data_IF_814043419968
#
_entry.id   IF_814043419968
#
_cell.length_a   1.000
_cell.length_b   1.000
_cell.length_c   1.000
_cell.angle_alpha   90.00
_cell.angle_beta   90.00
_cell.angle_gamma   90.00
#
_symmetry.space_group_name_H-M   'P 1'
#
loop_
_entity.id
_entity.type
_entity.pdbx_description
1 polymer ?
#
# COMPACT_ATOMS: atom_id res chain seq x y z
N UNK A 1 -39.77 -2.32 54.99
CA UNK A 1 -39.26 -2.24 53.27
C UNK A 1 -38.00 -2.65 52.41
N UNK A 2 -37.65 -3.55 53.57
CA UNK A 2 -36.22 -4.31 52.90
C UNK A 2 -36.74 -5.61 52.34
N UNK A 3 -37.71 -6.06 53.00
CA UNK A 3 -38.02 -7.77 52.52
C UNK A 3 -38.92 -7.79 51.29
N UNK A 4 -39.53 -6.10 50.88
CA UNK A 4 -40.33 -6.21 49.52
C UNK A 4 -39.29 -6.57 48.29
N UNK A 5 -37.82 -5.70 48.58
CA UNK A 5 -36.79 -6.40 47.83
C UNK A 5 -36.44 -7.41 47.31
N UNK A 6 -36.68 -8.45 48.75
CA UNK A 6 -36.21 -9.78 48.63
C UNK A 6 -36.79 -10.63 47.44
N UNK A 7 -37.92 -10.78 47.14
CA UNK A 7 -38.72 -11.54 46.41
C UNK A 7 -38.56 -10.97 44.62
N UNK A 8 -38.21 -9.58 44.35
CA UNK A 8 -37.68 -9.13 43.15
C UNK A 8 -35.82 -9.22 42.86
N UNK A 9 -35.24 -9.63 43.89
CA UNK A 9 -34.20 -9.69 43.54
C UNK A 9 -33.46 -10.31 42.33
N UNK A 10 -34.18 -11.69 42.18
CA UNK A 10 -34.01 -12.04 40.78
C UNK A 10 -34.14 -11.41 39.67
N UNK A 11 -35.39 -11.08 39.84
CA UNK A 11 -36.06 -10.16 38.11
C UNK A 11 -34.99 -8.87 38.11
N UNK A 12 -34.45 -8.34 39.13
CA UNK A 12 -33.65 -7.00 39.05
C UNK A 12 -32.33 -7.41 38.39
N UNK A 13 -31.49 -8.80 38.84
CA UNK A 13 -30.44 -9.21 38.24
C UNK A 13 -30.44 -9.08 37.14
N UNK A 14 -31.48 -10.32 36.26
CA UNK A 14 -31.77 -10.39 35.04
C UNK A 14 -32.03 -8.93 34.26
N UNK A 15 -32.68 -8.20 34.50
CA UNK A 15 -32.94 -6.82 34.19
C UNK A 15 -31.92 -5.91 33.86
N UNK A 16 -30.97 -6.22 35.00
CA UNK A 16 -29.13 -5.43 35.11
C UNK A 16 -28.20 -6.40 34.25
N UNK A 17 -28.42 -7.64 33.87
CA UNK A 17 -27.67 -8.30 32.61
C UNK A 17 -28.31 -8.10 31.52
N UNK A 18 -28.90 -7.81 31.37
CA UNK A 18 -30.20 -7.80 29.82
C UNK A 18 -29.77 -6.22 29.29
N UNK A 19 -29.72 -5.49 30.99
CA UNK A 19 -29.32 -4.22 30.82
C UNK A 19 -27.62 -3.96 30.29
N UNK A 20 -26.69 -4.49 30.48
CA UNK A 20 -25.61 -4.68 30.75
C UNK A 20 -24.46 -5.02 29.33
N UNK A 21 -26.08 -6.16 28.86
CA UNK A 21 -25.66 -6.73 27.33
C UNK A 21 -26.62 -5.90 25.77
N UNK A 22 -27.30 -5.22 26.30
CA UNK A 22 -27.73 -4.34 25.26
C UNK A 22 -27.17 -3.14 25.33
N UNK A 23 -26.39 -2.14 25.99
CA UNK A 23 -25.49 -1.49 26.39
C UNK A 23 -23.70 -1.74 26.06
N UNK A 24 -23.81 -2.90 26.08
CA UNK A 24 -22.24 -3.50 25.11
C UNK A 24 -22.48 -3.54 24.00
N UNK A 25 -24.05 -4.47 23.83
CA UNK A 25 -23.75 -4.60 22.12
C UNK A 25 -24.39 -3.00 21.37
N UNK A 26 -24.76 -1.85 21.34
CA UNK A 26 -25.13 -0.65 21.00
C UNK A 26 -23.42 -0.19 21.53
N UNK A 27 -22.57 -0.31 22.32
CA UNK A 27 -21.44 0.70 22.72
C UNK A 27 -20.85 -0.44 21.06
N UNK A 28 -20.74 -1.43 20.95
CA UNK A 28 -19.76 -2.30 19.92
C UNK A 28 -20.28 -1.82 18.70
N UNK A 29 -21.57 -1.34 18.06
CA UNK A 29 -22.70 -0.99 17.33
C UNK A 29 -21.73 0.64 16.59
N UNK A 30 -21.80 1.18 18.10
CA UNK A 30 -21.40 2.94 17.60
C UNK A 30 -20.12 2.90 17.37
N UNK A 31 -19.26 1.75 18.42
CA UNK A 31 -17.59 2.36 18.02
C UNK A 31 -17.56 1.97 16.40
N UNK A 32 -16.84 3.64 15.70
CA UNK A 32 -16.42 3.43 14.29
C UNK A 32 -15.45 2.98 14.14
N UNK A 33 -15.48 1.81 13.16
CA UNK A 33 -14.23 1.15 12.43
C UNK A 33 -12.92 1.77 12.28
N UNK A 34 -12.08 1.85 12.62
CA UNK A 34 -10.91 2.73 12.39
C UNK A 34 -10.56 2.52 10.91
N UNK A 35 -10.34 3.27 9.66
CA UNK A 35 -10.27 3.92 8.24
C UNK A 35 -9.44 4.43 8.20
N UNK A 36 -8.11 4.19 6.96
CA UNK A 36 -7.58 5.26 6.86
C UNK A 36 -7.76 5.79 5.39
N UNK A 37 -7.35 7.20 5.48
CA UNK A 37 -7.55 8.03 4.28
C UNK A 37 -7.09 7.53 3.09
N UNK A 38 -8.06 8.05 2.26
CA UNK A 38 -7.42 7.58 0.68
C UNK A 38 -6.99 9.27 0.40
N UNK A 39 -5.48 8.71 -0.11
CA UNK A 39 -5.07 10.01 -0.83
C UNK A 39 -5.61 10.54 -2.07
N UNK A 40 -5.69 11.52 -2.33
CA UNK A 40 -6.30 12.33 -3.75
C UNK A 40 -5.29 13.07 -4.10
N UNK A 41 -4.70 13.24 -5.27
CA UNK A 41 -4.16 14.72 -5.86
C UNK A 41 -3.70 15.97 -5.11
N UNK A 42 -5.26 16.38 -4.44
CA UNK A 42 -5.27 17.48 -3.50
C UNK A 42 -4.41 17.52 -2.46
N UNK A 43 -4.48 15.78 -1.85
CA UNK A 43 -3.71 15.82 -0.62
C UNK A 43 -2.08 15.46 -0.32
N UNK A 44 -1.43 15.14 -1.75
CA UNK A 44 -0.17 15.80 -1.88
C UNK A 44 0.46 16.63 -2.34
N UNK A 45 1.54 17.09 -2.02
CA UNK A 45 2.45 18.51 -2.33
C UNK A 45 2.47 18.74 -3.85
N UNK A 46 1.55 19.90 -3.79
CA UNK A 46 1.39 20.52 -5.73
C UNK A 46 2.20 19.84 -6.99
N UNK A 47 3.36 20.31 -6.14
CA UNK A 47 4.92 19.32 -7.00
C UNK A 47 4.97 18.26 -7.33
N UNK A 48 4.34 17.04 -6.85
CA UNK A 48 4.25 16.32 -6.71
C UNK A 48 3.03 15.60 -7.88
N UNK A 49 2.54 16.80 -8.11
CA UNK A 49 0.70 16.33 -9.13
C UNK A 49 0.61 17.39 -10.69
N UNK A 50 0.29 16.57 -11.54
CA UNK A 50 0.35 17.11 -12.82
C UNK A 50 -0.81 18.09 -12.27
N UNK A 51 -0.63 18.99 -13.13
CA UNK A 51 -1.57 20.18 -13.68
C UNK A 51 -2.85 19.97 -14.06
N UNK A 52 -3.36 19.02 -14.42
CA UNK A 52 -4.32 18.54 -15.00
C UNK A 52 -5.06 17.84 -13.56
N UNK A 53 -3.99 16.83 -12.95
CA UNK A 53 -5.01 15.91 -12.04
C UNK A 53 -5.06 16.65 -10.31
N UNK A 54 -4.40 18.26 -10.18
CA UNK A 54 -4.65 18.99 -9.34
C UNK A 54 -6.35 19.43 -9.08
N UNK A 55 -6.97 19.55 -10.13
CA UNK A 55 -8.19 19.86 -9.92
C UNK A 55 -9.22 18.39 -10.09
N UNK A 56 -9.04 17.62 -9.87
CA UNK A 56 -9.32 16.04 -9.63
C UNK A 56 -9.23 16.02 -8.03
N UNK A 57 -10.43 16.61 -7.28
CA UNK A 57 -10.54 16.49 -5.74
C UNK A 57 -10.92 14.58 -5.80
N UNK A 58 -11.50 14.66 -6.37
CA UNK A 58 -11.96 12.98 -6.14
C UNK A 58 -11.48 11.96 -7.07
N UNK A 59 -12.01 10.81 -6.34
CA UNK A 59 -11.73 9.09 -7.14
C UNK A 59 -10.41 9.03 -7.99
N UNK A 60 -8.92 9.43 -7.54
CA UNK A 60 -8.07 9.03 -8.32
C UNK A 60 -7.62 7.97 -7.68
N UNK A 61 -6.83 6.88 -8.55
CA UNK A 61 -6.69 5.98 -8.55
C UNK A 61 -5.37 5.54 -9.44
N UNK A 62 -4.22 4.31 -8.95
CA UNK A 62 -3.89 3.90 -10.13
C UNK A 62 -4.11 3.66 -11.48
N UNK A 63 -3.72 4.17 -12.51
CA UNK A 63 -3.77 3.94 -13.58
C UNK A 63 -3.51 2.75 -14.56
N UNK A 64 -3.78 2.23 -15.72
CA UNK A 64 -4.01 0.57 -15.71
C UNK A 64 -2.36 0.98 -16.65
N UNK A 65 -1.58 -0.25 -16.68
CA UNK A 65 -0.33 -0.53 -16.97
C UNK A 65 -0.05 -2.06 -17.68
N UNK A 66 1.34 -2.05 -18.27
CA UNK A 66 1.37 -3.12 -18.82
C UNK A 66 2.75 -3.34 -18.91
N UNK A 67 3.75 -4.18 -17.98
CA UNK A 67 5.29 -4.18 -18.04
C UNK A 67 5.37 -5.72 -17.72
N UNK A 68 6.67 -5.77 -17.80
CA UNK A 68 7.42 -6.95 -17.66
C UNK A 68 8.16 -7.39 -16.29
N UNK A 69 7.64 -8.62 -15.94
CA UNK A 69 8.62 -8.96 -14.40
C UNK A 69 10.12 -9.52 -14.67
N UNK A 70 10.31 -10.01 -13.28
CA UNK A 70 11.78 -10.89 -13.54
C UNK A 70 11.96 -12.22 -14.34
N UNK A 71 10.88 -12.48 -14.67
CA UNK A 71 10.66 -14.08 -14.73
C UNK A 71 9.74 -13.73 -16.99
N UNK A 72 9.69 -12.82 -17.09
CA UNK A 72 9.50 -12.50 -18.49
C UNK A 72 8.08 -12.48 -18.43
N UNK A 73 7.18 -12.07 -17.36
CA UNK A 73 5.78 -12.74 -17.71
C UNK A 73 5.31 -11.09 -17.99
N UNK A 74 4.10 -10.88 -18.56
CA UNK A 74 3.47 -9.78 -18.64
C UNK A 74 2.38 -9.42 -17.59
N UNK A 75 2.98 -8.12 -16.89
CA UNK A 75 2.30 -7.99 -15.05
C UNK A 75 1.51 -6.38 -15.76
N UNK A 76 0.13 -7.14 -15.24
CA UNK A 76 -0.56 -5.76 -15.50
C UNK A 76 -1.42 -5.31 -14.43
N UNK A 77 -2.51 -4.34 -14.19
CA UNK A 77 -2.91 -4.21 -13.19
C UNK A 77 -4.23 -4.70 -12.90
N UNK A 78 -4.85 -5.87 -13.52
CA UNK A 78 -5.45 -7.30 -13.54
C UNK A 78 -4.61 -8.06 -12.20
N UNK A 79 -3.72 -7.99 -12.69
CA UNK A 79 -2.75 -8.95 -11.44
C UNK A 79 -2.71 -8.56 -9.97
N UNK A 80 -3.13 -7.37 -9.78
CA UNK A 80 -3.53 -6.93 -8.93
C UNK A 80 -4.93 -6.23 -8.31
N UNK A 81 -6.16 -6.72 -9.04
CA UNK A 81 -7.35 -6.58 -8.70
C UNK A 81 -7.57 -7.58 -7.73
N UNK A 82 -8.86 -6.98 -6.85
CA UNK A 82 -8.91 -7.28 -5.38
C UNK A 82 -7.74 -7.75 -4.84
N UNK A 83 -6.37 -6.94 -5.01
CA UNK A 83 -5.17 -7.12 -3.69
C UNK A 83 -4.84 -6.04 -3.66
N UNK A 84 -4.84 -6.49 -2.13
CA UNK A 84 -3.94 -4.60 -1.22
C UNK A 84 -2.20 -4.77 -1.88
N UNK A 85 -1.70 -4.18 -2.33
CA UNK A 85 -0.30 -3.92 -2.62
C UNK A 85 0.58 -2.90 -2.16
N UNK A 86 1.67 -2.92 -1.85
CA UNK A 86 2.96 -2.27 -2.02
C UNK A 86 3.61 -2.25 -2.99
N UNK A 87 3.90 -0.81 -3.39
CA UNK A 87 4.43 -0.24 -4.51
C UNK A 87 5.83 0.60 -4.41
N UNK A 88 6.99 0.44 -5.00
CA UNK A 88 7.99 1.47 -5.02
C UNK A 88 8.39 1.51 -6.29
N UNK A 89 9.67 2.45 -6.49
CA UNK A 89 10.44 3.08 -7.49
C UNK A 89 11.94 2.90 -7.25
N UNK A 90 12.73 1.99 -7.88
CA UNK A 90 13.91 1.52 -7.96
C UNK A 90 14.85 1.30 -9.06
N UNK A 91 16.09 1.07 -8.71
CA UNK A 91 16.76 0.78 -9.91
C UNK A 91 17.85 0.03 -9.59
N UNK A 92 18.85 -1.27 -10.79
CA UNK A 92 18.93 -2.04 -9.51
C UNK A 92 21.30 -1.73 -9.11
N UNK A 93 21.99 -0.58 -10.02
CA UNK A 93 22.49 0.06 -10.08
C UNK A 93 22.58 1.49 -8.87
N UNK A 94 21.63 1.48 -8.27
CA UNK A 94 21.27 2.39 -7.09
C UNK A 94 22.36 1.69 -6.01
N UNK A 95 23.11 2.71 -5.44
CA UNK A 95 24.31 2.41 -4.13
C UNK A 95 23.77 3.20 -3.01
N UNK A 96 23.08 4.15 -2.87
CA UNK A 96 22.15 4.78 -1.49
C UNK A 96 21.40 4.10 -0.98
N UNK A 97 20.22 4.77 -1.22
CA UNK A 97 18.72 4.61 -0.45
C UNK A 97 17.81 3.17 -1.09
N UNK A 98 18.49 2.78 -2.33
CA UNK A 98 17.74 1.20 -2.61
C UNK A 98 17.95 0.48 -1.96
N UNK A 99 19.22 -0.27 -1.36
CA UNK A 99 19.27 -1.26 -1.09
C UNK A 99 18.56 -1.30 -0.21
N UNK A 100 18.52 -0.15 1.20
CA UNK A 100 17.92 0.28 2.41
C UNK A 100 16.43 -0.47 2.02
N UNK A 101 15.75 0.27 1.30
CA UNK A 101 14.68 0.32 0.82
C UNK A 101 14.51 -1.17 0.62
N UNK A 102 15.16 -2.08 -0.38
CA UNK A 102 15.04 -3.41 -0.80
C UNK A 102 15.02 -3.85 0.19
N UNK A 103 16.02 -4.07 1.32
CA UNK A 103 15.71 -5.19 2.59
C UNK A 103 14.78 -4.78 3.31
N UNK A 104 14.27 -3.45 3.46
CA UNK A 104 12.51 -3.33 3.69
C UNK A 104 11.90 -4.23 3.30
N UNK A 105 11.70 -3.97 1.79
CA UNK A 105 10.73 -4.53 1.35
C UNK A 105 11.04 -6.27 1.05
N UNK A 106 12.06 -7.00 1.69
CA UNK A 106 12.24 -7.87 2.05
C UNK A 106 12.19 -8.17 3.22
N UNK A 107 11.48 -7.59 4.39
CA UNK A 107 10.99 -7.20 5.61
C UNK A 107 9.50 -7.56 5.63
N UNK A 108 8.98 -6.55 4.72
CA UNK A 108 7.49 -7.01 4.14
C UNK A 108 7.00 -7.87 4.08
N UNK A 109 7.86 -9.03 2.83
CA UNK A 109 7.61 -9.87 2.62
C UNK A 109 7.52 -10.85 3.41
N UNK A 110 8.64 -10.93 4.28
CA UNK A 110 8.58 -11.94 5.43
C UNK A 110 7.58 -12.00 6.52
N UNK A 111 6.87 -10.83 6.66
CA UNK A 111 5.87 -10.53 7.46
C UNK A 111 4.65 -11.04 7.01
N UNK A 112 4.42 -10.79 5.49
CA UNK A 112 3.60 -10.69 4.87
C UNK A 112 3.17 -12.23 3.76
N UNK A 113 4.17 -13.09 4.28
CA UNK A 113 4.14 -14.34 3.62
C UNK A 113 2.77 -15.52 3.83
N UNK A 114 2.13 -15.54 5.12
CA UNK A 114 0.63 -15.87 5.18
C UNK A 114 0.04 -15.16 4.52
N UNK A 115 0.05 -14.08 3.89
CA UNK A 115 -0.91 -13.04 3.10
C UNK A 115 -1.29 -13.38 1.71
N UNK A 116 -2.03 -13.93 1.40
CA UNK A 116 -1.91 -14.41 -0.58
C UNK A 116 -2.64 -13.02 -0.98
N UNK A 117 -3.74 -12.39 -0.15
CA UNK A 117 -4.50 -11.13 -1.18
C UNK A 117 -3.21 -9.48 -1.19
N UNK A 118 -2.48 -10.00 -0.38
CA UNK A 118 -1.36 -9.43 -0.22
C UNK A 118 0.32 -9.20 -1.33
N UNK A 119 0.32 -8.27 -1.44
CA UNK A 119 1.50 -8.12 -3.02
C UNK A 119 2.52 -7.18 -2.90
N UNK A 120 3.52 -7.19 -3.87
CA UNK A 120 4.74 -6.49 -3.56
C UNK A 120 4.94 -5.75 -5.09
N UNK A 121 5.35 -4.77 -5.30
CA UNK A 121 5.61 -4.03 -7.09
C UNK A 121 6.43 -3.46 -6.94
N UNK A 122 7.60 -3.47 -7.23
CA UNK A 122 8.97 -2.43 -7.86
C UNK A 122 9.00 -2.44 -9.17
N UNK A 123 8.69 -0.89 -9.89
CA UNK A 123 9.12 -0.67 -10.88
C UNK A 123 10.80 0.07 -11.19
N UNK A 124 11.48 -0.43 -12.14
CA UNK A 124 12.73 -0.25 -12.05
C UNK A 124 12.89 1.50 -13.26
N UNK A 125 13.47 2.67 -12.91
CA UNK A 125 13.14 3.44 -13.59
C UNK A 125 14.63 4.15 -14.58
N UNK A 126 15.26 2.66 -14.53
CA UNK A 126 16.04 2.62 -15.40
C UNK A 126 16.25 1.52 -16.65
N UNK A 127 14.66 0.85 -16.91
CA UNK A 127 14.79 -0.25 -17.57
C UNK A 127 15.66 -0.67 -19.15
N UNK A 128 16.39 0.34 -19.39
CA UNK A 128 17.50 0.38 -20.15
C UNK A 128 19.09 -0.66 -20.01
N UNK A 129 18.63 -0.64 -18.16
CA UNK A 129 19.91 -1.85 -17.92
C UNK A 129 19.58 -2.22 -17.23
N UNK A 130 18.20 -2.39 -16.48
CA UNK A 130 17.54 -3.12 -15.98
C UNK A 130 16.66 -4.11 -16.40
N UNK A 131 16.88 -4.60 -17.61
CA UNK A 131 16.63 -5.96 -18.51
C UNK A 131 15.92 -6.64 -17.55
N UNK A 132 15.11 -7.78 -18.32
CA UNK A 132 14.49 -9.14 -17.34
C UNK A 132 15.76 -10.01 -16.61
N UNK A 133 16.45 -10.32 -17.35
CA UNK A 133 17.75 -11.12 -16.74
C UNK A 133 18.21 -9.83 -15.62
N UNK A 134 18.80 -8.57 -15.74
CA UNK A 134 19.07 -7.67 -14.89
C UNK A 134 18.36 -8.15 -13.57
N UNK A 135 16.93 -7.79 -13.92
CA UNK A 135 16.18 -8.23 -12.56
C UNK A 135 15.74 -9.35 -12.27
N UNK A 136 15.82 -10.56 -13.03
CA UNK A 136 16.34 -11.92 -12.04
C UNK A 136 17.84 -12.03 -11.33
N UNK A 137 18.68 -11.60 -11.71
CA UNK A 137 20.07 -11.49 -11.18
C UNK A 137 19.93 -10.48 -9.55
N UNK A 138 19.26 -9.84 -9.87
CA UNK A 138 18.30 -8.51 -8.50
C UNK A 138 17.47 -9.45 -7.55
N UNK A 139 16.72 -9.99 -8.20
CA UNK A 139 15.25 -10.82 -7.22
C UNK A 139 16.63 -12.11 -6.36
N UNK A 140 17.43 -12.87 -7.52
CA UNK A 140 17.83 -14.17 -6.58
C UNK A 140 18.72 -13.77 -5.51
N UNK A 141 19.35 -12.21 -5.83
CA UNK A 141 20.84 -11.81 -5.35
C UNK A 141 20.00 -11.47 -3.54
N UNK A 142 18.81 -10.74 -3.79
CA UNK A 142 17.37 -10.03 -2.60
C UNK A 142 16.89 -10.86 -1.47
N UNK A 143 16.72 -12.06 -2.53
CA UNK A 143 15.84 -13.22 -1.78
C UNK A 143 14.51 -12.79 -2.23
N UNK A 144 13.74 -12.50 -3.14
CA UNK A 144 12.70 -11.93 -3.67
C UNK A 144 11.77 -13.15 -3.99
N UNK A 145 10.73 -13.37 -3.20
CA UNK A 145 9.64 -14.17 -3.75
C UNK A 145 8.95 -14.31 -4.80
N UNK A 146 8.91 -14.78 -6.11
CA UNK A 146 8.18 -14.20 -7.40
C UNK A 146 6.84 -14.46 -6.99
N UNK A 147 6.45 -15.61 -6.20
CA UNK A 147 4.72 -15.55 -5.77
C UNK A 147 4.32 -14.47 -5.05
N UNK A 148 4.76 -13.61 -5.00
CA UNK A 148 4.37 -12.36 -3.29
C UNK A 148 4.85 -11.02 -4.38
N UNK A 149 6.06 -10.78 -5.12
CA UNK A 149 6.64 -10.10 -5.27
C UNK A 149 7.65 -9.43 -6.61
N UNK A 150 6.57 -8.49 -7.29
CA UNK A 150 7.01 -8.90 -9.13
C UNK A 150 8.16 -7.41 -9.18
N UNK A 151 9.50 -7.34 -9.59
CA UNK A 151 10.68 -6.77 -10.16
C UNK A 151 10.15 -6.58 -11.75
N UNK A 152 9.47 -5.45 -12.21
CA UNK A 152 8.63 -4.97 -13.23
C UNK A 152 9.48 -3.75 -14.04
N UNK A 153 9.81 -3.85 -15.25
CA UNK A 153 10.48 -2.82 -16.62
C UNK A 153 9.67 -2.92 -17.27
N UNK A 154 10.38 -2.04 -18.45
CA UNK A 154 9.38 -1.92 -19.50
C UNK A 154 9.36 -0.46 -19.87
N UNK A 155 8.19 0.16 -20.88
CA UNK A 155 8.89 1.18 -21.33
C UNK A 155 8.66 2.42 -20.26
N UNK A 156 9.89 3.08 -20.35
CA UNK A 156 10.53 4.26 -19.58
C UNK A 156 9.40 5.23 -19.40
N UNK A 157 8.78 5.75 -20.37
CA UNK A 157 7.25 6.37 -20.22
C UNK A 157 6.51 6.12 -19.73
N UNK A 158 5.76 5.38 -20.18
CA UNK A 158 4.46 4.24 -18.68
C UNK A 158 5.43 4.46 -17.70
N UNK A 159 6.28 3.96 -16.71
CA UNK A 159 6.55 3.82 -15.56
C UNK A 159 7.16 5.65 -15.22
N UNK A 160 6.88 6.52 -15.92
CA UNK A 160 7.36 7.50 -14.93
C UNK A 160 6.06 8.59 -14.88
N UNK A 161 4.75 8.13 -15.87
CA UNK A 161 3.94 8.56 -15.89
C UNK A 161 2.90 7.84 -14.73
N UNK A 162 3.47 6.16 -14.50
CA UNK A 162 2.86 5.53 -13.13
C UNK A 162 3.54 6.52 -12.13
N UNK A 163 4.51 6.55 -12.27
CA UNK A 163 5.47 7.43 -10.60
C UNK A 163 4.39 8.97 -10.66
N UNK A 164 4.95 9.84 -11.76
CA UNK A 164 4.35 10.83 -11.34
C UNK A 164 2.86 11.18 -11.29
N UNK A 165 2.13 10.63 -11.81
CA UNK A 165 -0.05 10.74 -12.23
C UNK A 165 -0.59 10.29 -12.28
N UNK A 166 0.35 8.46 -11.34
CA UNK A 166 -0.60 7.34 -10.85
C UNK A 166 -0.22 7.64 -9.53
N UNK A 167 1.36 7.01 -8.69
CA UNK A 167 1.59 6.83 -7.17
C UNK A 167 1.16 8.34 -7.04
N UNK A 168 1.96 9.34 -7.49
CA UNK A 168 1.88 10.87 -6.86
C UNK A 168 3.43 10.47 -6.02
N UNK A 169 4.26 9.73 -6.74
CA UNK A 169 5.35 9.45 -5.82
C UNK A 169 6.70 9.77 -6.08
N UNK A 170 6.51 11.34 -7.33
CA UNK A 170 7.56 11.71 -7.74
C UNK A 170 7.19 13.20 -7.93
N UNK A 171 8.29 14.16 -8.77
CA UNK A 171 8.17 15.61 -8.78
C UNK A 171 7.18 15.32 -10.50
N UNK A 172 6.22 16.32 -10.28
CA UNK A 172 5.83 16.10 -12.07
C UNK A 172 6.39 17.40 -13.22
N UNK A 173 7.37 16.90 -13.48
CA UNK A 173 8.17 17.12 -14.32
C UNK A 173 8.35 17.00 -15.89
N UNK A 174 7.95 17.69 -16.79
CA UNK A 174 8.36 17.40 -18.04
C UNK A 174 9.15 15.85 -18.75
N UNK A 175 8.57 14.66 -18.97
CA UNK A 175 9.59 13.68 -19.20
C UNK A 175 10.94 14.10 -20.25
N UNK A 176 11.59 13.37 -19.55
CA UNK A 176 13.32 13.97 -19.73
C UNK A 176 13.86 12.38 -20.44
N UNK A 177 14.55 12.12 -21.17
CA UNK A 177 14.97 10.86 -21.48
C UNK A 177 16.32 10.73 -20.43
N UNK A 178 17.06 12.18 -19.94
CA UNK A 178 17.88 12.06 -19.02
C UNK A 178 17.49 11.82 -17.46
N UNK A 179 16.34 12.46 -17.09
CA UNK A 179 15.84 12.45 -15.83
C UNK A 179 15.40 11.27 -15.36
N UNK A 180 15.68 11.36 -13.87
CA UNK A 180 15.69 9.96 -13.40
C UNK A 180 14.59 10.66 -11.77
N UNK A 181 13.64 9.25 -12.02
CA UNK A 181 12.35 9.33 -10.51
C UNK A 181 13.52 8.96 -9.61
N UNK A 182 13.59 9.92 -8.60
CA UNK A 182 13.98 9.44 -7.09
C UNK A 182 13.38 9.50 -5.91
N UNK A 183 13.02 8.65 -5.18
CA UNK A 183 11.68 8.46 -4.52
C UNK A 183 12.17 7.35 -3.39
N UNK A 184 12.51 8.03 -2.26
CA UNK A 184 12.20 6.98 -0.70
C UNK A 184 10.29 6.06 -0.50
N UNK A 185 9.72 7.07 -1.13
CA UNK A 185 8.19 5.99 -0.62
C UNK A 185 8.31 4.86 -1.48
N UNK A 186 7.75 4.20 -0.32
CA UNK A 186 6.54 3.21 -0.69
C UNK A 186 5.02 3.61 -0.39
N UNK A 187 4.28 3.04 -1.49
CA UNK A 187 2.75 3.49 -1.68
C UNK A 187 1.86 2.48 -0.65
N UNK A 188 0.88 2.79 0.04
CA UNK A 188 -0.19 1.26 -0.08
C UNK A 188 -1.27 1.63 -0.84
N UNK A 189 -1.39 0.73 -1.56
CA UNK A 189 -2.33 0.60 -2.65
C UNK A 189 -3.58 0.09 -2.18
N UNK A 190 -4.88 0.00 -1.80
CA UNK A 190 -6.19 -0.98 -1.73
C UNK A 190 -6.67 -1.79 -3.32
N UNK A 191 -7.33 -2.69 -2.81
CA UNK A 191 -8.27 -3.50 -3.58
C UNK A 191 -8.62 -2.56 -4.39
N UNK A 192 -9.60 -1.12 -4.66
CA UNK A 192 -10.08 -0.51 -5.60
C UNK A 192 -9.08 0.29 -6.13
N UNK A 193 -7.44 -0.12 -5.90
CA UNK A 193 -6.82 1.03 -6.85
C UNK A 193 -6.37 2.23 -6.01
N UNK A 194 -6.63 2.35 -4.99
CA UNK A 194 -6.32 3.87 -4.75
C UNK A 194 -5.53 3.67 -3.26
N UNK A 195 -4.46 4.86 -3.03
CA UNK A 195 -3.51 5.02 -2.17
C UNK A 195 -3.73 5.11 -0.87
N UNK A 196 -3.81 4.49 0.12
CA UNK A 196 -4.15 4.38 1.25
C UNK A 196 -2.57 4.95 2.30
N UNK A 197 -1.63 5.55 2.04
CA UNK A 197 -0.62 5.90 2.96
C UNK A 197 0.82 5.81 1.78
N UNK A 198 1.13 6.61 2.18
CA UNK A 198 3.16 6.97 1.83
C UNK A 198 3.55 6.74 3.28
N UNK A 199 5.22 6.37 2.93
CA UNK A 199 6.23 5.93 3.93
C UNK A 199 7.56 5.86 3.23
N UNK A 200 8.33 5.99 4.36
CA UNK A 200 9.84 6.76 3.70
C UNK A 200 10.53 4.83 4.00
N UNK A 201 10.79 4.28 3.16
CA UNK A 201 10.93 3.30 2.75
C UNK A 201 12.60 2.73 3.09
N UNK A 202 13.19 3.81 3.68
CA UNK A 202 14.37 4.20 4.40
C UNK A 202 14.23 3.88 6.31
N UNK A 203 13.13 4.48 6.73
CA UNK A 203 12.64 4.52 8.15
C UNK A 203 12.47 3.62 8.64
N UNK A 204 13.21 2.65 9.57
CA UNK A 204 11.65 1.45 9.87
C UNK A 204 10.74 1.67 10.70
N UNK A 205 10.42 2.85 11.62
CA UNK A 205 9.37 3.59 12.20
C UNK A 205 7.91 3.20 11.14
N UNK A 206 8.26 3.71 10.01
CA UNK A 206 7.49 3.83 8.90
C UNK A 206 7.13 2.67 8.16
N UNK A 207 8.21 1.39 8.30
CA UNK A 207 7.71 0.41 8.06
C UNK A 207 6.81 -0.32 9.12
N UNK A 208 7.25 -0.46 10.28
CA UNK A 208 6.41 -0.47 11.44
C UNK A 208 4.79 0.32 10.84
N UNK A 209 4.52 1.03 11.00
CA UNK A 209 3.25 2.06 10.60
C UNK A 209 2.54 1.42 9.20
N UNK A 210 3.31 1.01 8.26
CA UNK A 210 3.10 0.66 6.98
C UNK A 210 2.04 -0.88 7.78
N UNK A 211 3.17 -2.00 8.18
CA UNK A 211 2.15 -3.29 8.59
C UNK A 211 1.42 -3.15 9.21
N UNK A 212 1.18 -1.89 10.26
CA UNK A 212 -0.24 -1.31 10.97
C UNK A 212 -1.34 -1.33 10.13
N UNK A 213 -0.86 -0.43 9.17
CA UNK A 213 -1.81 0.26 8.36
C UNK A 213 -2.48 -1.23 7.17
N UNK A 214 -1.57 -1.85 7.13
CA UNK A 214 -2.10 -2.88 6.15
C UNK A 214 -3.16 -3.34 6.70
N UNK A 215 -2.51 -4.06 8.53
CA UNK A 215 -3.78 -4.73 9.34
C UNK A 215 -5.34 -4.18 9.67
N UNK A 216 -5.09 -2.64 9.34
CA UNK A 216 -6.45 -1.76 8.95
C UNK A 216 -7.29 -1.88 8.05
N UNK A 217 -6.29 -2.14 6.99
CA UNK A 217 -6.43 -2.12 5.70
C UNK A 217 -7.35 -3.57 5.28
N UNK A 218 -6.98 -4.40 5.91
CA UNK A 218 -7.57 -5.79 5.74
C UNK A 218 -8.82 -6.30 6.15
N UNK A 219 -9.12 -4.98 7.85
CA UNK A 219 -10.40 -4.81 7.84
C UNK A 219 -11.70 -4.30 7.60
N UNK A 220 -11.31 -3.47 6.80
CA UNK A 220 -11.77 -2.35 6.27
C UNK A 220 -13.01 -2.80 4.77
N UNK A 221 -11.81 -4.24 4.51
CA UNK A 221 -12.58 -4.41 2.52
C UNK A 221 -12.39 -6.48 2.96
#
# INVERSE_FOLDING_TARGET
MLQFFSKYKFFGIVLLVLSVVIIFSIYQVLVPKKTLKIYQPSDVNASLVDSTLQYKKKYHSIGDFSLINQNGETITQEYYKDKIYIADFFFTTCVTICPVMTDHMVQIQKELKDKQDILLLSHTVTPEIDTVAQLKRYAVKKGVDDSKWNLVTGDKKQIYDLARKSYLAAKDVPYNEYDLVHTENFVLVDKKRRIRGFYDGTKPETIEQLLEDIKILEKEE
#
